data_IF_160184631026
#
_entry.id   IF_160184631026
#
_cell.length_a   1.000
_cell.length_b   1.000
_cell.length_c   1.000
_cell.angle_alpha   90.00
_cell.angle_beta   90.00
_cell.angle_gamma   90.00
#
_symmetry.space_group_name_H-M   'P 1'
#
loop_
_entity.id
_entity.type
_entity.pdbx_description
1 polymer ?
#
# COMPACT_ATOMS: atom_id res chain seq x y z
N UNK A 1 -25.83 7.05 -27.45
CA UNK A 1 -24.63 6.41 -25.61
C UNK A 1 -23.76 5.70 -25.88
N UNK A 2 -23.03 6.66 -25.14
CA UNK A 2 -21.37 6.57 -24.85
C UNK A 2 -21.64 6.51 -23.41
N UNK A 3 -21.11 5.44 -22.85
CA UNK A 3 -20.73 5.83 -21.53
C UNK A 3 -19.14 6.90 -20.89
N UNK A 4 -19.83 7.67 -21.00
CA UNK A 4 -18.26 8.81 -20.78
C UNK A 4 -17.79 7.86 -19.46
N UNK A 5 -16.45 7.37 -19.70
CA UNK A 5 -15.40 6.97 -18.96
C UNK A 5 -15.14 8.06 -18.10
N UNK A 6 -15.61 8.40 -17.05
CA UNK A 6 -15.19 9.06 -16.23
C UNK A 6 -13.68 9.26 -16.31
N UNK A 7 -13.50 10.70 -15.96
CA UNK A 7 -11.76 10.93 -16.01
C UNK A 7 -11.16 10.47 -14.29
N UNK A 8 -12.26 10.03 -13.76
CA UNK A 8 -11.63 9.50 -12.36
C UNK A 8 -11.85 7.48 -12.63
N UNK A 9 -12.31 7.03 -13.64
CA UNK A 9 -11.37 5.56 -13.67
C UNK A 9 -10.46 5.40 -14.51
N UNK A 10 -10.02 6.22 -15.55
CA UNK A 10 -8.60 6.49 -15.33
C UNK A 10 -7.72 7.21 -14.96
N UNK A 11 -7.96 7.92 -13.44
CA UNK A 11 -7.02 8.13 -12.32
C UNK A 11 -6.95 6.79 -11.88
N UNK A 12 -8.35 5.83 -11.36
CA UNK A 12 -8.06 4.56 -10.18
C UNK A 12 -7.31 3.58 -10.95
N UNK A 13 -7.10 3.57 -12.33
CA UNK A 13 -6.18 2.88 -13.30
C UNK A 13 -4.49 2.98 -12.69
N UNK A 14 -4.35 4.44 -12.44
CA UNK A 14 -2.88 5.32 -13.00
C UNK A 14 -2.16 4.89 -11.88
N UNK A 15 -2.61 4.39 -10.48
CA UNK A 15 -1.76 3.67 -9.54
C UNK A 15 -2.10 2.41 -9.28
N UNK A 16 -2.21 1.75 -10.51
CA UNK A 16 -1.92 0.06 -10.55
C UNK A 16 -0.79 0.28 -11.22
N UNK A 17 0.44 1.30 -11.72
CA UNK A 17 1.08 0.94 -12.49
C UNK A 17 2.52 1.92 -12.02
N UNK A 18 2.38 1.52 -10.37
CA UNK A 18 3.55 2.11 -9.78
C UNK A 18 5.00 1.02 -10.44
N UNK A 19 6.10 1.82 -11.04
CA UNK A 19 6.72 0.46 -12.10
C UNK A 19 7.93 0.22 -10.47
N UNK A 20 8.39 -0.80 -10.74
CA UNK A 20 8.94 -1.62 -9.72
C UNK A 20 10.05 -1.08 -9.41
N UNK A 21 10.16 -0.07 -10.05
CA UNK A 21 11.35 0.87 -8.68
C UNK A 21 10.91 2.07 -8.13
N UNK A 22 9.92 2.35 -8.50
CA UNK A 22 8.97 3.27 -7.33
C UNK A 22 8.36 2.74 -6.07
N UNK A 23 8.55 0.95 -6.08
CA UNK A 23 8.00 0.56 -5.28
C UNK A 23 9.30 0.46 -4.42
N UNK A 24 10.04 0.38 -4.44
CA UNK A 24 11.46 0.30 -3.57
C UNK A 24 11.56 1.89 -2.46
N UNK A 25 10.96 2.80 -3.54
CA UNK A 25 11.11 4.08 -3.04
C UNK A 25 10.08 4.16 -1.67
N UNK A 26 8.77 3.78 -2.37
CA UNK A 26 7.70 3.99 -1.65
C UNK A 26 8.00 3.00 -0.17
N UNK A 27 8.27 1.87 -0.47
CA UNK A 27 9.01 0.77 0.93
C UNK A 27 9.56 1.36 1.70
N UNK A 28 10.99 2.24 1.00
CA UNK A 28 11.51 2.88 2.05
C UNK A 28 11.17 4.16 3.41
N UNK A 29 10.08 5.37 2.30
CA UNK A 29 9.39 6.06 2.69
C UNK A 29 7.87 5.86 4.08
N UNK A 30 7.49 4.32 3.44
CA UNK A 30 6.18 3.54 3.95
C UNK A 30 6.72 2.84 5.31
N UNK A 31 8.18 2.16 5.72
CA UNK A 31 8.60 1.90 6.33
C UNK A 31 8.80 2.79 7.59
N UNK A 32 9.72 3.64 7.36
CA UNK A 32 9.77 5.45 8.00
C UNK A 32 8.68 5.85 8.77
N UNK A 33 7.84 5.62 7.88
CA UNK A 33 6.08 5.90 8.26
C UNK A 33 5.83 5.90 9.56
N UNK A 34 5.29 4.12 9.06
CA UNK A 34 5.08 2.75 9.80
C UNK A 34 5.88 2.80 11.31
N UNK A 35 7.17 2.94 11.38
CA UNK A 35 8.08 3.03 12.82
C UNK A 35 7.71 3.89 13.37
N UNK A 36 7.00 4.96 12.75
CA UNK A 36 6.38 6.21 13.88
C UNK A 36 5.10 6.28 13.86
N UNK A 37 4.38 4.80 13.43
CA UNK A 37 3.11 4.53 14.10
C UNK A 37 2.08 5.07 13.03
N UNK A 38 2.54 5.62 12.01
CA UNK A 38 1.54 5.89 10.79
C UNK A 38 0.34 4.67 10.10
N UNK A 39 -0.95 4.58 10.94
CA UNK A 39 -1.72 3.73 10.41
C UNK A 39 -2.03 3.01 9.06
N UNK A 40 -1.64 4.19 8.47
CA UNK A 40 -1.65 4.37 7.16
C UNK A 40 -0.54 3.50 6.09
N UNK A 41 0.22 4.45 6.61
CA UNK A 41 1.64 3.63 6.25
C UNK A 41 2.16 2.16 6.84
N UNK A 42 1.21 1.59 7.61
CA UNK A 42 1.61 -0.04 8.06
C UNK A 42 0.68 -0.28 7.65
N UNK A 43 -0.45 -0.02 7.04
CA UNK A 43 -1.31 -0.86 6.47
C UNK A 43 -1.38 -1.14 4.61
N UNK A 44 -0.48 0.41 4.21
CA UNK A 44 -0.20 0.16 2.84
C UNK A 44 1.51 -0.86 2.63
N UNK A 45 2.24 -0.89 4.01
CA UNK A 45 3.35 -2.14 3.72
C UNK A 45 2.70 -3.67 4.05
N UNK A 46 1.43 -3.52 4.36
CA UNK A 46 0.92 -4.67 4.30
C UNK A 46 0.56 -5.34 2.84
N UNK A 47 -0.28 -3.97 1.94
CA UNK A 47 -0.80 -4.28 1.13
C UNK A 47 0.51 -4.12 -0.15
N UNK A 48 1.68 -3.93 0.38
CA UNK A 48 2.75 -4.71 -0.25
C UNK A 48 3.67 -5.86 -0.55
N UNK A 49 3.29 -6.72 1.19
CA UNK A 49 3.99 -7.77 1.20
C UNK A 49 2.75 -8.51 0.84
N UNK A 50 1.33 -8.47 0.83
CA UNK A 50 0.13 -8.98 -0.10
C UNK A 50 0.60 -9.51 -1.61
N UNK A 51 0.61 -8.41 -2.32
CA UNK A 51 1.10 -8.09 -3.66
C UNK A 51 2.31 -8.68 -4.46
N UNK A 52 3.34 -8.32 -3.25
CA UNK A 52 4.55 -8.57 -4.08
C UNK A 52 5.00 -7.28 -4.38
N UNK A 53 4.98 -5.84 -4.42
CA UNK A 53 5.12 -4.77 -4.74
C UNK A 53 6.48 -4.39 -4.45
N UNK A 54 7.32 -4.81 -4.71
CA UNK A 54 9.15 -4.65 -5.10
C UNK A 54 9.66 -4.75 -3.65
N UNK A 55 8.63 -5.98 -2.87
CA UNK A 55 9.50 -6.98 -1.61
C UNK A 55 8.54 -8.48 -2.24
N UNK A 56 9.45 -9.46 -1.81
CA UNK A 56 8.71 -10.55 -1.84
C UNK A 56 7.07 -10.58 -1.23
N UNK A 57 6.91 -11.91 -2.00
CA UNK A 57 5.44 -11.93 -1.28
C UNK A 57 5.42 -12.26 0.21
N UNK A 58 4.78 -12.19 1.13
CA UNK A 58 4.96 -12.74 2.50
C UNK A 58 3.39 -12.41 3.71
N UNK A 59 2.94 -12.78 3.26
CA UNK A 59 1.68 -13.16 3.87
C UNK A 59 1.94 -13.00 5.10
N UNK A 60 2.23 -13.37 5.92
CA UNK A 60 2.76 -13.28 7.71
C UNK A 60 3.04 -11.85 8.08
N UNK A 61 3.94 -11.50 6.59
CA UNK A 61 4.30 -9.88 7.11
C UNK A 61 3.28 -9.15 6.85
N UNK A 62 2.47 -9.11 5.82
CA UNK A 62 1.07 -8.76 5.32
C UNK A 62 0.24 -8.66 6.73
N UNK A 63 -0.05 -9.76 7.27
CA UNK A 63 -0.72 -9.91 8.54
C UNK A 63 -0.63 -9.34 9.73
N UNK A 64 0.87 -9.23 9.83
CA UNK A 64 1.40 -8.71 10.84
C UNK A 64 1.08 -7.36 10.55
N UNK A 65 1.34 -6.66 9.53
CA UNK A 65 1.40 -4.72 9.11
C UNK A 65 0.10 -4.37 9.31
N UNK A 66 -0.83 -5.23 9.11
CA UNK A 66 -2.28 -5.01 8.78
C UNK A 66 -2.50 -5.10 10.37
N UNK A 67 -2.46 -5.89 11.30
CA UNK A 67 -2.78 -6.15 12.51
C UNK A 67 -2.24 -4.40 14.01
N UNK A 68 -0.93 -4.48 13.58
CA UNK A 68 -0.19 -3.12 13.85
C UNK A 68 -1.53 -1.81 13.35
N UNK A 69 -1.76 -1.84 11.80
CA UNK A 69 -2.52 -0.70 11.80
C UNK A 69 -3.72 -0.46 12.25
N UNK A 70 -4.29 -2.03 12.54
CA UNK A 70 -5.84 -2.20 13.44
C UNK A 70 -5.43 -1.84 15.18
N UNK A 71 -4.08 -1.98 15.66
CA UNK A 71 -3.84 -2.21 17.13
C UNK A 71 -4.20 0.00 17.59
N UNK A 72 -3.34 0.76 16.47
CA UNK A 72 -3.11 1.66 16.91
C UNK A 72 -4.30 2.51 15.93
N UNK A 73 -5.61 1.99 15.83
CA UNK A 73 -7.06 2.81 15.28
C UNK A 73 -7.99 2.54 16.60
N UNK A 74 -7.76 1.95 17.82
CA UNK A 74 -8.39 1.55 18.86
C UNK A 74 -7.70 2.70 20.13
N UNK A 75 -8.22 4.21 20.24
CA UNK A 75 -7.78 4.39 21.58
C UNK A 75 -8.43 5.58 21.60
#
# INVERSE_FOLDING_TARGET
>A
MHPKINAQYNLGLAYIHFKPQDYKQAIYWLSKSADQGNMVAQHQMGIMYREGYGVLKDYVMAYMFFNIASANGHG
#
